data_IF_215781348586
#
_entry.id   IF_215781348586
#
_cell.length_a   1.000
_cell.length_b   1.000
_cell.length_c   1.000
_cell.angle_alpha   90.00
_cell.angle_beta   90.00
_cell.angle_gamma   90.00
#
_symmetry.space_group_name_H-M   'P 1'
#
loop_
_entity.id
_entity.type
_entity.pdbx_description
1 polymer ?
#
# COMPACT_ATOMS: atom_id res chain seq x y z
N UNK A 1 -3.65 18.84 -1.29
CA UNK A 1 -4.29 17.34 -1.67
C UNK A 1 -4.12 16.28 -0.94
N UNK A 2 -2.34 15.82 -1.10
CA UNK A 2 -2.54 14.35 -0.66
C UNK A 2 -2.73 14.74 0.91
N UNK A 3 -2.59 16.03 1.64
CA UNK A 3 -2.91 15.49 3.42
C UNK A 3 -4.50 15.43 3.75
N UNK A 4 -5.17 16.09 2.83
CA UNK A 4 -7.06 15.86 2.51
C UNK A 4 -7.02 14.48 2.31
N UNK A 5 -6.32 13.69 0.98
CA UNK A 5 -6.75 12.56 0.79
C UNK A 5 -6.45 12.02 2.48
N UNK A 6 -5.53 12.46 3.18
CA UNK A 6 -4.75 11.35 3.97
C UNK A 6 -5.80 11.43 4.99
N UNK A 7 -6.51 12.22 5.18
CA UNK A 7 -7.44 12.99 6.15
C UNK A 7 -8.84 12.19 6.05
N UNK A 8 -8.89 12.22 5.07
CA UNK A 8 -10.31 11.82 4.23
C UNK A 8 -10.12 9.79 4.68
N UNK A 9 -9.29 9.29 4.36
CA UNK A 9 -8.60 7.58 4.45
C UNK A 9 -8.81 7.58 6.18
N UNK A 10 -8.09 8.48 6.91
CA UNK A 10 -8.52 8.55 8.01
C UNK A 10 -9.71 8.19 9.06
N UNK A 11 -10.24 9.10 8.25
CA UNK A 11 -11.75 9.68 9.06
C UNK A 11 -12.88 8.03 8.36
N UNK A 12 -12.85 7.94 7.39
CA UNK A 12 -13.28 6.56 6.67
C UNK A 12 -13.20 5.63 7.44
N UNK A 13 -11.88 5.17 8.19
CA UNK A 13 -11.27 4.21 8.64
C UNK A 13 -11.96 4.78 10.61
N UNK A 14 -12.15 5.75 10.72
CA UNK A 14 -12.09 5.40 12.14
C UNK A 14 -13.92 5.94 11.94
N UNK A 15 -14.24 6.16 11.19
CA UNK A 15 -16.30 5.34 11.31
C UNK A 15 -16.51 4.39 10.91
N UNK A 16 -15.42 3.54 10.14
CA UNK A 16 -15.17 2.15 10.30
C UNK A 16 -15.05 1.26 11.33
N UNK A 17 -14.35 1.38 12.35
CA UNK A 17 -14.21 0.99 13.43
C UNK A 17 -15.53 1.27 14.38
N UNK A 18 -15.99 3.24 14.31
CA UNK A 18 -16.75 2.99 15.23
C UNK A 18 -17.88 2.47 14.75
N UNK A 19 -18.71 1.85 13.56
CA UNK A 19 -19.90 1.38 13.10
C UNK A 19 -19.91 -0.08 13.13
N UNK A 20 -18.62 -0.55 13.14
CA UNK A 20 -18.49 -2.40 13.51
C UNK A 20 -18.28 -2.92 11.79
N UNK A 21 -18.42 -1.94 10.59
CA UNK A 21 -18.19 -2.42 9.63
C UNK A 21 -16.37 -2.53 8.88
N UNK A 22 -15.49 -2.79 9.97
CA UNK A 22 -14.13 -3.10 10.14
C UNK A 22 -14.01 -4.42 9.39
N UNK A 23 -14.59 -4.48 8.47
CA UNK A 23 -14.05 -6.12 7.70
C UNK A 23 -11.84 -5.22 7.43
N UNK A 24 -11.17 -6.82 7.98
CA UNK A 24 -9.86 -6.78 7.54
C UNK A 24 -9.28 -6.07 5.93
N UNK A 25 -10.23 -5.82 5.22
CA UNK A 25 -10.17 -4.75 4.01
C UNK A 25 -9.79 -3.85 3.90
N UNK A 26 -10.59 -3.32 4.79
CA UNK A 26 -10.61 -1.63 5.03
C UNK A 26 -9.19 -1.45 5.36
N UNK A 27 -8.44 -2.10 6.26
CA UNK A 27 -7.10 -1.69 6.44
C UNK A 27 -5.87 -1.54 5.76
N UNK A 28 -6.32 -2.58 4.22
CA UNK A 28 -5.67 -2.69 2.52
C UNK A 28 -5.29 -1.21 2.12
N UNK A 29 -5.85 -0.05 2.45
CA UNK A 29 -5.75 1.02 1.87
C UNK A 29 -4.79 2.04 3.08
N UNK A 30 -5.42 1.71 4.05
CA UNK A 30 -4.52 2.18 4.90
C UNK A 30 -3.30 2.37 5.06
N UNK A 31 -2.85 0.76 4.78
CA UNK A 31 -1.96 0.24 4.60
C UNK A 31 -0.72 0.49 4.07
N UNK A 32 -1.76 0.47 2.20
CA UNK A 32 -0.75 1.07 1.25
C UNK A 32 -0.12 2.67 1.53
N UNK A 33 -1.55 3.66 2.16
CA UNK A 33 -0.86 4.82 2.27
C UNK A 33 0.10 5.32 3.26
N UNK A 34 0.54 4.27 3.91
CA UNK A 34 1.62 4.85 4.84
C UNK A 34 2.89 5.11 4.18
N UNK A 35 3.90 4.47 3.31
CA UNK A 35 4.59 5.05 2.99
C UNK A 35 4.79 6.04 2.48
N UNK A 36 3.29 6.94 1.75
CA UNK A 36 3.56 8.10 1.02
C UNK A 36 4.15 9.24 2.13
N UNK A 37 4.07 9.13 3.76
CA UNK A 37 4.34 9.78 4.50
C UNK A 37 6.02 10.47 4.19
N UNK A 38 6.62 9.84 4.24
CA UNK A 38 8.44 9.63 4.40
C UNK A 38 8.89 9.88 3.34
N UNK A 39 8.03 9.60 1.95
CA UNK A 39 7.81 10.49 0.56
C UNK A 39 7.85 11.87 0.54
N UNK A 40 6.84 12.23 1.38
CA UNK A 40 6.15 13.50 1.48
C UNK A 40 7.31 14.79 2.24
N UNK A 41 7.64 13.69 2.98
CA UNK A 41 8.37 14.51 4.09
C UNK A 41 10.48 14.73 3.00
N UNK A 42 10.24 13.43 2.28
CA UNK A 42 11.65 13.72 1.60
C UNK A 42 11.42 14.77 0.81
N UNK A 43 10.24 14.67 0.08
CA UNK A 43 10.27 15.95 -1.25
C UNK A 43 10.22 17.30 -0.27
N UNK A 44 9.61 17.47 1.03
CA UNK A 44 9.58 19.21 1.45
C UNK A 44 11.44 19.34 2.13
N UNK A 45 11.77 17.85 2.39
CA UNK A 45 13.45 18.41 2.80
C UNK A 45 14.38 17.99 1.75
N UNK A 46 14.39 18.01 0.67
CA UNK A 46 15.26 17.70 -0.49
C UNK A 46 16.37 18.73 -0.68
N UNK A 47 16.22 19.71 0.17
CA UNK A 47 17.22 20.40 0.15
C UNK A 47 18.60 20.52 1.31
N UNK A 48 18.21 19.20 2.05
CA UNK A 48 18.66 19.14 2.96
C UNK A 48 19.55 17.45 3.19
N UNK A 49 20.39 17.28 2.69
CA UNK A 49 21.04 15.95 2.07
C UNK A 49 21.00 14.86 3.19
N UNK A 50 21.37 15.29 4.38
CA UNK A 50 20.92 13.95 5.73
C UNK A 50 19.47 14.08 5.60
N UNK A 51 18.44 15.02 5.80
CA UNK A 51 17.09 14.68 5.67
C UNK A 51 16.36 14.25 4.29
N UNK A 52 16.81 14.36 3.83
CA UNK A 52 16.32 13.53 2.08
C UNK A 52 16.59 12.36 2.04
N UNK A 53 17.98 12.09 2.14
CA UNK A 53 19.03 10.86 2.72
C UNK A 53 17.96 9.59 3.55
N UNK A 54 17.59 10.27 5.12
CA UNK A 54 17.18 9.42 5.78
C UNK A 54 15.30 9.30 5.89
N UNK A 55 14.75 10.33 4.76
CA UNK A 55 13.42 9.95 4.72
C UNK A 55 13.56 9.29 3.77
N UNK A 56 14.19 8.84 2.50
CA UNK A 56 14.28 7.59 1.46
C UNK A 56 14.15 6.50 2.72
N UNK A 57 15.12 6.20 3.15
CA UNK A 57 15.54 5.40 3.44
C UNK A 57 13.75 4.64 4.25
N UNK A 58 13.39 5.64 5.17
CA UNK A 58 12.16 5.22 5.92
C UNK A 58 11.34 5.04 5.14
N UNK A 59 11.07 5.68 3.47
CA UNK A 59 10.36 5.30 2.37
C UNK A 59 10.25 4.27 2.19
N UNK A 60 11.50 3.44 1.83
CA UNK A 60 11.84 1.87 1.69
C UNK A 60 11.34 1.08 3.18
N UNK A 61 11.74 1.75 3.81
CA UNK A 61 10.88 0.81 5.38
C UNK A 61 9.93 0.55 5.79
N UNK A 62 8.94 1.94 5.37
CA UNK A 62 7.43 1.73 5.48
C UNK A 62 6.73 1.55 4.18
N UNK A 63 7.14 1.31 3.08
CA UNK A 63 6.70 0.85 1.80
C UNK A 63 6.83 -1.07 1.83
N UNK A 64 7.86 -1.39 2.42
CA UNK A 64 8.33 -2.55 2.24
C UNK A 64 7.13 -3.03 3.66
N UNK A 65 7.04 -2.50 4.95
CA UNK A 65 6.73 -2.76 6.04
C UNK A 65 5.06 -2.71 5.68
N UNK A 66 4.61 -1.85 5.34
CA UNK A 66 3.45 -1.21 4.55
C UNK A 66 2.29 -2.21 3.51
N UNK A 67 3.03 -2.38 2.81
CA UNK A 67 2.95 -2.51 1.15
C UNK A 67 3.04 -4.33 1.28
N UNK A 68 4.29 -4.40 1.23
CA UNK A 68 4.50 -5.69 0.74
C UNK A 68 3.99 -6.93 2.34
N UNK A 69 4.50 -6.29 3.44
CA UNK A 69 4.44 -7.53 4.74
C UNK A 69 2.68 -7.31 4.85
N UNK A 70 2.50 -5.93 5.24
CA UNK A 70 1.52 -5.73 6.32
C UNK A 70 0.25 -6.91 4.81
N UNK A 71 -0.09 -5.80 3.85
CA UNK A 71 -0.82 -6.02 2.61
C UNK A 71 -0.97 -7.28 2.45
N UNK A 72 0.54 -7.90 2.43
CA UNK A 72 0.32 -9.65 1.61
C UNK A 72 -0.62 -10.05 2.85
N UNK A 73 -0.33 -10.16 4.11
CA UNK A 73 -1.18 -10.87 5.47
C UNK A 73 -2.49 -10.37 5.01
N UNK A 74 -2.87 -9.18 4.77
CA UNK A 74 -4.64 -8.91 4.29
C UNK A 74 -5.07 -9.51 2.82
N UNK A 75 -3.81 -9.78 1.84
CA UNK A 75 -4.32 -10.35 0.77
C UNK A 75 -4.13 -11.97 0.79
N UNK A 76 -3.59 -12.57 2.11
CA UNK A 76 -3.90 -13.87 1.97
C UNK A 76 -5.16 -14.33 3.00
N UNK A 77 -5.73 -13.07 3.74
CA UNK A 77 -7.03 -13.51 4.39
C UNK A 77 -8.14 -13.22 3.43
N UNK A 78 -7.81 -12.38 2.77
CA UNK A 78 -8.88 -12.27 1.65
C UNK A 78 -8.92 -13.54 0.76
N UNK A 79 -7.58 -14.37 0.01
CA UNK A 79 -7.36 -15.33 -0.23
C UNK A 79 -8.53 -16.66 0.52
N UNK A 80 -8.24 -16.49 1.61
CA UNK A 80 -8.75 -17.80 2.27
C UNK A 80 -10.51 -17.72 2.38
N UNK A 81 -10.57 -16.51 2.10
CA UNK A 81 -12.45 -16.29 2.17
C UNK A 81 -13.08 -16.08 1.00
N UNK A 82 -12.06 -16.47 -0.16
CA UNK A 82 -12.25 -16.05 -1.38
C UNK A 82 -13.67 -17.48 -1.64
N UNK A 83 -13.01 -19.00 -1.56
CA UNK A 83 -13.85 -19.99 -2.01
C UNK A 83 -15.39 -19.76 -1.43
N UNK A 84 -15.48 -19.56 0.06
CA UNK A 84 -17.06 -18.91 0.70
C UNK A 84 -17.35 -17.97 0.10
N UNK A 85 -16.75 -16.84 -0.47
CA UNK A 85 -17.48 -15.96 -1.15
C UNK A 85 -18.11 -16.49 -2.23
N UNK A 86 -17.44 -17.37 -3.08
CA UNK A 86 -17.71 -17.48 -4.76
C UNK A 86 -19.10 -18.26 -4.44
N UNK A 87 -18.91 -19.69 -3.51
CA UNK A 87 -20.08 -20.52 -3.08
C UNK A 87 -21.52 -19.52 -2.83
N UNK A 88 -20.92 -18.47 -1.95
CA UNK A 88 -22.16 -18.07 -1.79
C UNK A 88 -22.89 -17.01 -2.73
N UNK A 89 -22.35 -16.49 -3.78
CA UNK A 89 -22.45 -15.78 -5.14
C UNK A 89 -22.75 -17.07 -6.43
N UNK A 90 -22.20 -18.38 -6.46
CA UNK A 90 -23.41 -18.99 -6.85
C UNK A 90 -24.45 -19.26 -6.47
N UNK A 91 -24.43 -19.72 -5.09
CA UNK A 91 -26.18 -20.22 -4.97
C UNK A 91 -27.38 -19.37 -4.93
N UNK A 92 -26.35 -18.16 -4.83
CA UNK A 92 -27.71 -16.73 -4.94
C UNK A 92 -27.38 -16.57 -6.75
N UNK A 93 -27.02 -17.76 -7.73
CA UNK A 93 -26.92 -16.94 -9.05
C UNK A 93 -26.28 -15.15 -9.05
N UNK A 94 -25.84 -15.08 -8.26
CA UNK A 94 -25.37 -13.60 -8.89
C UNK A 94 -24.06 -13.59 -9.66
N UNK A 95 -24.47 -13.42 -10.90
CA UNK A 95 -23.22 -13.04 -11.92
C UNK A 95 -22.37 -11.97 -11.74
N UNK A 96 -23.14 -10.56 -10.75
CA UNK A 96 -22.80 -9.30 -10.79
C UNK A 96 -20.98 -9.54 -9.57
N UNK A 97 -21.66 -10.57 -8.30
CA UNK A 97 -20.59 -10.88 -7.35
C UNK A 97 -19.51 -11.83 -8.09
N UNK A 98 -20.11 -12.42 -8.78
CA UNK A 98 -18.91 -13.51 -9.08
C UNK A 98 -18.08 -12.76 -9.63
N UNK A 99 -18.43 -11.80 -10.94
CA UNK A 99 -17.36 -11.23 -11.74
C UNK A 99 -16.77 -9.75 -10.89
N UNK A 100 -17.50 -9.09 -10.11
CA UNK A 100 -16.40 -8.35 -8.78
C UNK A 100 -15.48 -9.56 -8.13
N UNK A 101 -15.74 -10.11 -7.91
CA UNK A 101 -14.94 -11.23 -6.51
C UNK A 101 -13.46 -11.30 -8.07
N UNK A 102 -13.91 -12.19 -9.28
CA UNK A 102 -12.98 -11.98 -10.23
C UNK A 102 -11.96 -10.95 -10.34
N UNK A 103 -12.31 -9.67 -10.26
CA UNK A 103 -12.10 -8.33 -10.70
C UNK A 103 -10.85 -8.52 -9.48
N UNK A 104 -11.51 -7.97 -8.41
CA UNK A 104 -11.06 -7.78 -7.21
C UNK A 104 -9.57 -8.98 -6.81
N UNK A 105 -10.00 -10.28 -6.91
CA UNK A 105 -8.95 -11.09 -6.65
C UNK A 105 -7.88 -10.79 -7.94
N UNK A 106 -7.94 -10.57 -9.25
CA UNK A 106 -7.02 -10.54 -10.02
C UNK A 106 -6.57 -9.04 -9.78
N UNK A 107 -6.94 -7.85 -9.54
CA UNK A 107 -6.62 -6.46 -8.84
C UNK A 107 -5.47 -6.53 -7.40
N UNK A 108 -5.92 -7.73 -6.65
CA UNK A 108 -5.10 -8.06 -5.81
C UNK A 108 -3.91 -9.03 -6.20
N UNK A 109 -3.64 -9.63 -6.86
CA UNK A 109 -2.95 -10.17 -7.26
C UNK A 109 -1.87 -9.39 -7.95
N UNK A 110 -2.34 -8.82 -8.79
CA UNK A 110 -1.84 -7.53 -9.54
C UNK A 110 -1.08 -6.65 -8.95
N UNK A 111 -1.79 -6.28 -7.72
CA UNK A 111 -1.19 -4.83 -6.70
C UNK A 111 0.32 -5.32 -6.10
N UNK A 112 0.12 -6.96 -5.72
CA UNK A 112 1.48 -7.42 -5.04
C UNK A 112 2.42 -7.85 -6.09
N UNK A 113 1.99 -8.01 -7.49
CA UNK A 113 2.92 -8.09 -8.48
C UNK A 113 4.02 -6.52 -8.50
N UNK A 114 3.09 -5.62 -8.68
CA UNK A 114 3.52 -4.21 -9.05
C UNK A 114 4.37 -3.76 -7.66
N UNK A 115 3.61 -4.40 -6.13
CA UNK A 115 4.67 -3.67 -5.68
C UNK A 115 5.77 -4.85 -5.02
N UNK A 116 5.97 -5.34 -5.63
CA UNK A 116 7.35 -5.88 -5.64
C UNK A 116 8.39 -5.36 -6.42
N UNK A 117 8.11 -5.68 -7.68
CA UNK A 117 8.36 -4.38 -8.78
C UNK A 117 8.70 -2.98 -8.28
N UNK A 118 8.11 -2.17 -7.74
CA UNK A 118 8.35 -1.02 -7.22
C UNK A 118 9.16 -0.72 -6.06
N UNK A 119 9.26 -1.87 -5.16
CA UNK A 119 10.33 -2.63 -4.02
C UNK A 119 11.58 -1.97 -4.94
N UNK A 120 11.99 -2.96 -5.83
CA UNK A 120 13.03 -3.13 -6.57
C UNK A 120 13.82 -1.76 -7.14
N UNK A 121 12.70 -1.32 -7.55
CA UNK A 121 12.98 0.64 -8.32
C UNK A 121 13.49 1.17 -7.20
N UNK A 122 12.31 1.40 -6.53
CA UNK A 122 12.66 2.53 -4.85
C UNK A 122 13.92 2.22 -4.73
N UNK A 123 14.16 1.17 -4.30
CA UNK A 123 15.81 0.17 -3.28
C UNK A 123 16.90 0.95 -4.43
N UNK A 124 16.86 0.61 -5.30
CA UNK A 124 17.78 1.15 -6.64
C UNK A 124 17.66 2.60 -6.60
N UNK A 125 17.00 3.33 -6.33
CA UNK A 125 16.65 4.48 -7.04
C UNK A 125 17.37 5.68 -5.42
N UNK A 126 16.61 4.90 -4.26
CA UNK A 126 16.94 5.95 -3.02
C UNK A 126 18.42 5.38 -3.24
N UNK A 127 19.04 3.86 -2.89
CA UNK A 127 20.42 3.68 -2.95
C UNK A 127 21.19 4.65 -3.48
N UNK A 128 20.84 4.38 -4.78
CA UNK A 128 21.98 5.53 -5.99
C UNK A 128 22.10 7.24 -5.75
N UNK A 129 21.19 7.50 -5.24
CA UNK A 129 20.75 9.23 -4.61
C UNK A 129 21.59 9.20 -3.25
N UNK A 130 21.72 8.20 -2.80
CA UNK A 130 22.68 8.49 -1.41
C UNK A 130 24.01 8.16 -1.46
N UNK A 131 24.51 7.62 -2.20
CA UNK A 131 26.18 7.97 -2.96
C UNK A 131 26.55 8.84 -3.17
N UNK A 132 27.58 9.31 -2.55
CA UNK A 132 28.15 10.74 -2.31
C UNK A 132 28.70 10.91 -3.68
N UNK A 133 28.35 12.06 -4.35
CA UNK A 133 29.02 12.63 -5.60
C UNK A 133 30.64 12.62 -5.59
N UNK A 134 31.31 11.60 -5.92
CA UNK A 134 32.26 12.05 -5.81
C UNK A 134 32.66 13.42 -6.56
N UNK A 135 33.65 14.10 -5.69
CA UNK A 135 34.06 15.40 -6.29
C UNK A 135 34.94 15.40 -7.57
N UNK A 136 34.15 15.83 -8.65
CA UNK A 136 34.73 15.84 -10.03
C UNK A 136 35.75 17.02 -9.77
N UNK A 137 36.78 16.80 -9.68
CA UNK A 137 38.03 18.17 -9.37
C UNK A 137 38.71 17.94 -10.51
#
# INVERSE_FOLDING_TARGET
TALVHHIVVLLAFYSGILNGVCHPCHFYLLAEELSTIPLNLKALFHDRPRLDSIFGYLFILSFVGSRLIYGSIICGYALCAIPDFFLMAWNANDLTSISAGVMQGSLGVLSRALNIYWTVIIAREVLRSSEPKEKSS
#
